data_IF_451784640349
#
_entry.id   IF_451784640349
#
_cell.length_a   1.000
_cell.length_b   1.000
_cell.length_c   1.000
_cell.angle_alpha   90.00
_cell.angle_beta   90.00
_cell.angle_gamma   90.00
#
_symmetry.space_group_name_H-M   'P 1'
#
loop_
_entity.id
_entity.type
_entity.pdbx_description
1 polymer ?
#
# COMPACT_ATOMS: atom_id res chain seq x y z
N UNK A 1 3.91 1.18 -10.83
CA UNK A 1 2.55 0.88 -11.44
C UNK A 1 1.73 1.42 -10.30
N UNK A 2 1.11 1.93 -11.50
CA UNK A 2 -0.15 2.71 -10.93
C UNK A 2 -1.20 1.47 -10.45
N UNK A 3 -1.23 0.41 -9.64
CA UNK A 3 -2.38 -0.60 -9.08
C UNK A 3 -4.05 -0.67 -9.58
N UNK A 4 -4.31 1.13 -8.58
CA UNK A 4 -5.60 1.36 -8.70
C UNK A 4 -6.40 1.44 -10.37
N UNK A 5 -6.07 1.39 -11.55
CA UNK A 5 -5.69 1.31 -12.91
C UNK A 5 -6.34 0.10 -13.04
N UNK A 6 -5.65 -1.21 -12.67
CA UNK A 6 -6.22 -1.91 -13.43
C UNK A 6 -7.33 -2.53 -12.54
N UNK A 7 -8.38 -2.86 -13.76
CA UNK A 7 -9.75 -3.39 -12.76
C UNK A 7 -9.79 -4.89 -13.18
N UNK A 8 -10.30 -5.13 -12.01
CA UNK A 8 -11.39 -6.77 -12.19
C UNK A 8 -10.11 -7.63 -11.76
N UNK A 9 -8.94 -7.29 -11.18
CA UNK A 9 -8.08 -8.03 -10.00
C UNK A 9 -7.75 -7.74 -8.56
N UNK A 10 -7.61 -8.68 -8.14
CA UNK A 10 -7.44 -8.45 -6.40
C UNK A 10 -6.27 -7.84 -6.45
N UNK A 11 -5.97 -6.55 -5.91
CA UNK A 11 -5.09 -5.66 -5.44
C UNK A 11 -3.89 -6.39 -4.15
N UNK A 12 -4.54 -6.97 -3.87
CA UNK A 12 -3.67 -7.40 -2.60
C UNK A 12 -2.37 -8.74 -3.28
N UNK A 13 -3.21 -9.68 -4.52
CA UNK A 13 -2.23 -10.57 -5.22
C UNK A 13 -1.59 -9.73 -6.23
N UNK A 14 -1.37 -8.60 -6.47
CA UNK A 14 -0.87 -8.03 -7.90
C UNK A 14 0.27 -7.31 -6.48
N UNK A 15 0.11 -7.24 -5.45
CA UNK A 15 1.35 -6.65 -4.75
C UNK A 15 1.92 -7.67 -4.23
N UNK A 16 1.23 -8.84 -3.89
CA UNK A 16 2.12 -10.12 -3.38
C UNK A 16 3.12 -10.59 -4.61
N UNK A 17 2.80 -10.56 -5.81
CA UNK A 17 3.23 -10.60 -7.10
C UNK A 17 4.98 -9.57 -7.24
N UNK A 18 4.27 -8.80 -7.31
CA UNK A 18 5.18 -7.60 -7.09
C UNK A 18 6.31 -7.81 -5.70
N UNK A 19 5.71 -8.21 -5.06
CA UNK A 19 6.70 -8.42 -3.71
C UNK A 19 7.54 -9.52 -3.91
N UNK A 20 6.83 -10.61 -4.95
CA UNK A 20 7.67 -12.06 -4.94
C UNK A 20 9.18 -11.88 -5.28
N UNK A 21 9.45 -10.96 -6.40
CA UNK A 21 10.88 -10.72 -6.96
C UNK A 21 11.53 -10.00 -5.84
N UNK A 22 11.01 -9.14 -5.02
CA UNK A 22 12.31 -8.85 -4.20
C UNK A 22 12.94 -9.72 -3.49
N UNK A 23 14.41 -9.74 -3.75
CA UNK A 23 15.64 -10.19 -2.73
C UNK A 23 15.07 -10.18 -1.55
N UNK A 24 16.31 -11.12 -0.43
CA UNK A 24 16.37 -11.36 0.73
C UNK A 24 16.70 -10.13 0.99
N UNK A 25 16.56 -9.02 2.33
CA UNK A 25 17.01 -8.00 2.65
C UNK A 25 16.68 -6.90 1.88
N UNK A 26 15.66 -6.66 0.78
CA UNK A 26 15.72 -5.58 -0.12
C UNK A 26 14.60 -5.18 0.51
N UNK A 27 14.45 -3.97 0.03
CA UNK A 27 13.09 -2.50 0.52
C UNK A 27 12.34 -2.17 0.24
N UNK A 28 11.06 -2.06 0.18
CA UNK A 28 9.94 -1.44 -0.68
C UNK A 28 9.02 -0.61 -0.13
N UNK A 29 8.82 0.44 -1.04
CA UNK A 29 7.82 1.35 -0.91
C UNK A 29 6.55 1.36 -1.81
N UNK A 30 5.61 1.47 -1.89
CA UNK A 30 4.41 1.27 -2.65
C UNK A 30 3.09 2.05 -2.29
N UNK A 31 3.82 3.24 -2.84
CA UNK A 31 2.46 4.45 -3.16
C UNK A 31 1.13 4.32 -3.66
N UNK A 32 0.02 4.27 -3.27
CA UNK A 32 -1.01 3.96 -4.55
C UNK A 32 -2.22 4.54 -3.51
N UNK A 33 -3.66 4.94 -4.49
CA UNK A 33 -4.93 5.14 -3.88
C UNK A 33 -5.20 3.94 -3.01
N UNK A 34 -4.87 3.72 -2.32
CA UNK A 34 -5.12 2.30 -1.16
C UNK A 34 -6.78 2.51 -0.76
N UNK A 35 -7.88 2.85 -1.73
CA UNK A 35 -9.42 2.63 -1.36
C UNK A 35 -9.62 1.44 -0.78
N UNK A 36 -10.47 1.06 -0.20
CA UNK A 36 -10.62 0.37 1.47
C UNK A 36 -11.48 -0.42 -0.12
N UNK A 37 -12.46 -0.16 -0.90
CA UNK A 37 -13.25 -0.90 -1.76
C UNK A 37 -12.58 -1.40 -3.09
N UNK A 38 -11.31 -1.06 -3.13
CA UNK A 38 -9.87 -1.61 -4.05
C UNK A 38 -9.25 -2.71 -3.59
N UNK A 39 -8.45 -2.09 -2.45
CA UNK A 39 -7.63 -3.06 -1.78
C UNK A 39 -7.97 -3.65 -0.75
N UNK A 40 -8.97 -3.84 -0.44
CA UNK A 40 -9.84 -4.19 0.86
C UNK A 40 -9.22 -3.85 2.41
N UNK A 41 -8.68 -4.19 3.37
CA UNK A 41 -8.25 -4.30 4.69
C UNK A 41 -6.87 -4.97 4.46
N UNK A 42 -5.96 -3.20 4.37
CA UNK A 42 -4.58 -3.04 4.04
C UNK A 42 -3.81 -3.35 5.42
N UNK A 43 -4.30 -2.80 6.42
CA UNK A 43 -4.12 -3.47 7.95
C UNK A 43 -3.60 -4.50 8.12
N UNK A 44 -4.71 -5.73 8.14
CA UNK A 44 -4.87 -7.03 7.49
C UNK A 44 -3.45 -7.66 6.63
N UNK A 45 -3.74 -7.12 5.83
CA UNK A 45 -2.68 -7.03 4.63
C UNK A 45 -1.28 -6.94 4.89
N UNK A 46 -1.46 -5.86 5.52
CA UNK A 46 0.38 -5.48 6.39
C UNK A 46 0.75 -6.80 7.22
N UNK A 47 -0.22 -7.17 8.06
CA UNK A 47 -0.19 -7.81 9.27
C UNK A 47 0.21 -9.47 8.12
N UNK A 48 -0.55 -9.73 7.32
CA UNK A 48 -0.24 -10.99 6.65
C UNK A 48 1.47 -10.65 6.41
N UNK A 49 2.06 -9.60 5.51
CA UNK A 49 3.11 -9.62 5.20
C UNK A 49 4.37 -10.06 6.35
N UNK A 50 3.93 -9.59 7.84
CA UNK A 50 4.78 -9.46 9.13
C UNK A 50 4.78 -11.15 8.92
N UNK A 51 3.47 -11.63 9.28
CA UNK A 51 3.43 -13.34 9.45
C UNK A 51 4.04 -14.18 8.27
N UNK A 52 4.52 -13.92 6.75
CA UNK A 52 5.29 -14.18 6.07
C UNK A 52 6.59 -13.98 6.12
N UNK A 53 7.14 -13.04 7.65
CA UNK A 53 8.77 -12.64 7.73
C UNK A 53 9.48 -11.65 7.38
N UNK A 54 8.33 -10.20 6.65
CA UNK A 54 8.37 -9.54 6.24
C UNK A 54 8.88 -8.37 7.31
N UNK A 55 9.99 -7.57 7.51
CA UNK A 55 10.24 -6.52 8.69
C UNK A 55 9.69 -5.50 8.33
N UNK A 56 9.88 -4.62 9.49
CA UNK A 56 9.44 -3.23 9.17
C UNK A 56 8.13 -3.00 8.65
N UNK A 57 6.89 -3.63 8.36
CA UNK A 57 6.18 -3.74 7.61
C UNK A 57 5.17 -2.65 8.12
N UNK A 58 4.58 -1.28 7.50
CA UNK A 58 4.30 -0.07 7.84
C UNK A 58 3.18 0.56 6.79
N UNK A 59 2.12 1.00 7.10
CA UNK A 59 0.78 1.52 6.26
C UNK A 59 1.73 3.09 6.79
N UNK A 60 1.92 4.41 5.85
CA UNK A 60 1.71 5.46 6.23
C UNK A 60 0.54 6.23 5.35
N UNK A 61 0.15 7.19 6.27
CA UNK A 61 -0.76 8.16 5.43
C UNK A 61 -0.46 8.82 5.07
N UNK A 62 -0.17 9.08 3.17
CA UNK A 62 0.68 9.78 2.66
C UNK A 62 -0.86 11.07 2.58
N UNK A 63 -1.85 10.61 2.33
CA UNK A 63 -2.68 11.90 2.48
C UNK A 63 -2.78 12.84 3.27
N UNK A 64 -2.11 12.51 4.95
CA UNK A 64 -1.99 13.28 5.67
C UNK A 64 -0.77 13.99 5.67
N UNK A 65 0.58 13.26 5.56
CA UNK A 65 1.89 13.68 5.77
C UNK A 65 2.26 14.59 4.23
N UNK A 66 1.62 14.70 3.22
CA UNK A 66 2.05 15.58 2.30
C UNK A 66 1.08 17.01 2.15
N UNK A 67 -0.70 16.25 2.48
CA UNK A 67 -1.04 17.78 2.36
C UNK A 67 -1.42 18.35 3.93
N UNK A 68 -0.77 17.65 4.93
CA UNK A 68 -1.05 18.24 6.17
C UNK A 68 -2.48 17.82 6.73
N UNK A 69 -3.71 17.62 5.77
CA UNK A 69 -4.96 17.29 6.08
C UNK A 69 -5.37 16.55 4.95
N UNK A 70 -6.04 15.15 5.64
CA UNK A 70 -6.77 13.81 4.85
C UNK A 70 -8.06 14.55 3.64
N UNK A 71 -8.65 15.78 4.41
CA UNK A 71 -9.46 16.99 4.18
C UNK A 71 -8.90 17.54 2.87
N UNK A 72 -7.63 17.83 3.01
CA UNK A 72 -7.07 18.81 1.88
C UNK A 72 -6.50 18.00 0.89
N UNK A 73 -6.00 16.75 1.03
CA UNK A 73 -5.98 15.66 0.32
C UNK A 73 -7.40 15.04 -0.85
N UNK A 74 -8.67 14.99 -0.04
CA UNK A 74 -9.54 14.46 -0.32
C UNK A 74 -10.15 15.27 -1.78
N UNK A 75 -10.16 16.79 -1.37
CA UNK A 75 -10.94 17.64 -2.40
C UNK A 75 -9.76 17.35 -3.46
N UNK A 76 -8.51 16.73 -3.84
CA UNK A 76 -7.78 16.62 -5.03
C UNK A 76 -8.10 14.67 -5.07
N UNK A 77 -8.72 14.25 -4.68
CA UNK A 77 -9.68 12.74 -4.67
C UNK A 77 -7.98 12.11 -4.64
N UNK A 78 -7.44 12.20 -3.60
CA UNK A 78 -6.13 11.46 -2.68
C UNK A 78 -6.40 11.32 -1.10
N UNK A 79 -7.91 11.17 -0.88
CA UNK A 79 -8.06 11.35 0.60
C UNK A 79 -7.16 9.94 1.19
N UNK A 80 -7.41 8.98 0.26
CA UNK A 80 -6.91 7.51 0.87
C UNK A 80 -6.05 7.50 0.40
N UNK A 81 -4.92 7.66 -0.27
CA UNK A 81 -3.61 7.62 -0.41
C UNK A 81 -2.73 7.17 0.47
N UNK A 82 -2.39 5.73 0.50
CA UNK A 82 -1.31 5.44 1.47
C UNK A 82 -0.24 4.78 1.25
N UNK A 83 1.28 4.54 1.45
CA UNK A 83 2.19 3.95 1.62
C UNK A 83 2.44 2.87 2.17
N UNK A 84 2.97 1.83 1.51
CA UNK A 84 2.69 0.14 2.08
C UNK A 84 4.52 0.26 1.88
N UNK A 85 5.20 -0.01 3.21
CA UNK A 85 6.70 0.18 3.13
C UNK A 85 6.99 -1.24 4.04
N UNK A 86 8.25 -1.53 3.67
CA UNK A 86 9.00 -2.92 4.68
C UNK A 86 10.10 -3.24 3.94
N UNK A 87 10.67 -4.81 4.56
CA UNK A 87 12.22 -5.15 3.76
C UNK A 87 11.71 -6.56 3.81
N UNK A 88 11.92 -7.23 2.95
CA UNK A 88 11.80 -8.91 2.87
C UNK A 88 13.24 -9.61 3.61
#
# INVERSE_FOLDING_TARGET
YVYHNITGADKQQLLLETLRVLKKGGVFALNDEMKPGMYGDMEAFAQKLRDMGYEEVRLVDTAKEAFGSRRRAAMMMLGESRMLVGRK
#
